data_IF_916440124926
#
_entry.id   IF_916440124926
#
_cell.length_a   1.000
_cell.length_b   1.000
_cell.length_c   1.000
_cell.angle_alpha   90.00
_cell.angle_beta   90.00
_cell.angle_gamma   90.00
#
_symmetry.space_group_name_H-M   'P 1'
#
loop_
_entity.id
_entity.type
_entity.pdbx_description
1 polymer ?
#
# COMPACT_ATOMS: atom_id res chain seq x y z
N UNK A 1 -5.37 39.29 7.92
CA UNK A 1 -6.28 38.63 9.03
C UNK A 1 -6.22 36.94 8.19
N UNK A 2 -6.66 36.08 9.01
CA UNK A 2 -6.52 34.40 8.56
C UNK A 2 -7.42 34.26 8.01
N UNK A 3 -7.70 32.97 7.21
CA UNK A 3 -8.67 33.02 6.74
C UNK A 3 -9.70 32.43 8.05
N UNK A 4 -9.18 31.68 8.72
CA UNK A 4 -9.89 31.14 9.78
C UNK A 4 -10.23 32.24 10.78
N UNK A 5 -10.11 33.34 11.06
CA UNK A 5 -10.87 34.53 11.71
C UNK A 5 -11.45 35.44 11.15
N UNK A 6 -11.30 35.21 9.82
CA UNK A 6 -12.54 35.79 8.73
C UNK A 6 -14.22 34.63 8.66
N UNK A 7 -13.53 33.81 9.05
CA UNK A 7 -14.62 32.38 9.06
C UNK A 7 -14.84 32.49 10.11
N UNK A 8 -14.63 32.63 11.28
CA UNK A 8 -15.08 32.64 12.56
C UNK A 8 -16.13 34.09 12.81
N UNK A 9 -15.31 35.04 12.25
CA UNK A 9 -16.54 36.31 12.82
C UNK A 9 -17.54 36.57 11.99
N UNK A 10 -17.60 35.72 10.27
CA UNK A 10 -18.56 35.51 9.87
C UNK A 10 -19.71 34.80 10.37
N UNK A 11 -18.81 33.61 10.70
CA UNK A 11 -20.04 32.38 11.51
C UNK A 11 -20.84 33.38 12.49
N UNK A 12 -20.04 33.92 13.34
CA UNK A 12 -20.91 34.92 14.69
C UNK A 12 -21.97 35.93 14.12
N UNK A 13 -21.32 36.43 13.05
CA UNK A 13 -22.68 37.75 12.43
C UNK A 13 -23.89 36.64 12.09
N UNK A 14 -23.54 35.70 11.04
CA UNK A 14 -24.92 35.18 11.19
C UNK A 14 -25.23 34.22 12.06
N UNK A 15 -24.93 33.99 13.37
CA UNK A 15 -25.59 32.63 13.87
C UNK A 15 -26.44 34.11 15.34
N UNK A 16 -25.49 35.21 14.96
CA UNK A 16 -26.04 35.96 16.30
C UNK A 16 -26.86 37.47 15.72
N UNK A 17 -27.29 37.76 14.51
CA UNK A 17 -28.07 38.34 13.95
C UNK A 17 -29.31 37.80 13.16
N UNK A 18 -30.03 36.63 13.10
CA UNK A 18 -30.66 36.48 12.48
C UNK A 18 -31.62 35.60 13.47
N UNK A 19 -32.86 35.41 12.60
CA UNK A 19 -33.92 35.10 13.35
C UNK A 19 -33.65 33.71 13.68
N UNK A 20 -34.63 32.81 14.94
CA UNK A 20 -33.90 32.10 15.27
C UNK A 20 -34.48 30.60 14.30
N UNK A 21 -35.54 30.41 13.49
CA UNK A 21 -35.91 29.72 12.21
C UNK A 21 -34.56 30.04 11.59
N UNK A 22 -33.97 30.86 10.78
CA UNK A 22 -33.24 31.37 9.85
C UNK A 22 -31.52 30.46 10.50
N UNK A 23 -31.17 30.71 12.03
CA UNK A 23 -30.28 29.88 12.48
C UNK A 23 -30.02 28.29 12.15
N UNK A 24 -31.83 27.56 12.71
CA UNK A 24 -31.82 26.35 13.17
C UNK A 24 -31.73 25.83 11.55
N UNK A 25 -32.41 26.52 10.43
CA UNK A 25 -31.94 25.79 9.15
C UNK A 25 -30.46 26.16 8.44
N UNK A 26 -29.93 26.82 8.69
CA UNK A 26 -28.04 26.92 8.41
C UNK A 26 -27.47 25.81 9.21
N UNK A 27 -28.13 25.67 10.58
CA UNK A 27 -27.09 24.50 11.18
C UNK A 27 -27.85 23.08 10.64
N UNK A 28 -28.59 22.86 9.96
CA UNK A 28 -29.18 21.90 9.79
C UNK A 28 -28.25 21.42 8.62
N UNK A 29 -28.04 22.93 7.51
CA UNK A 29 -27.64 22.39 6.71
C UNK A 29 -26.20 22.84 6.82
N UNK A 30 -25.44 23.03 7.70
CA UNK A 30 -24.23 22.52 7.94
C UNK A 30 -23.60 21.26 8.44
N UNK A 31 -24.65 20.78 9.22
CA UNK A 31 -24.50 19.61 9.41
C UNK A 31 -24.77 18.12 8.79
N UNK A 32 -25.46 18.50 7.47
CA UNK A 32 -25.37 18.02 6.33
C UNK A 32 -24.47 18.10 5.85
N UNK A 33 -23.81 18.87 5.45
CA UNK A 33 -22.58 19.48 4.51
C UNK A 33 -21.14 18.57 5.78
N UNK A 34 -21.67 18.68 6.48
CA UNK A 34 -20.07 18.34 7.34
C UNK A 34 -20.36 16.67 7.34
N UNK A 35 -21.18 16.30 7.71
CA UNK A 35 -22.15 14.56 6.97
C UNK A 35 -21.24 13.76 5.63
N UNK A 36 -21.60 14.58 4.87
CA UNK A 36 -21.15 14.88 3.26
C UNK A 36 -19.97 14.87 3.44
N UNK A 37 -18.85 15.99 3.38
CA UNK A 37 -17.66 15.51 3.76
C UNK A 37 -16.98 14.73 4.46
N UNK A 38 -17.38 14.14 5.75
CA UNK A 38 -16.99 13.02 6.57
C UNK A 38 -17.37 11.34 5.77
N UNK A 39 -18.40 11.90 4.81
CA UNK A 39 -18.35 10.32 4.18
C UNK A 39 -17.61 10.05 2.90
N UNK A 40 -16.90 11.67 2.17
CA UNK A 40 -16.26 11.28 0.85
C UNK A 40 -14.92 11.37 1.82
N UNK A 41 -14.45 11.95 2.70
CA UNK A 41 -13.13 12.01 3.54
C UNK A 41 -12.80 10.17 3.87
N UNK A 42 -14.24 9.86 4.28
CA UNK A 42 -13.70 7.89 4.43
C UNK A 42 -13.90 6.96 2.88
N UNK A 43 -14.70 7.62 2.16
CA UNK A 43 -14.27 6.58 1.24
C UNK A 43 -13.05 7.00 -0.14
N UNK A 44 -12.37 8.42 0.24
CA UNK A 44 -10.95 8.52 -0.32
C UNK A 44 -10.27 8.04 0.55
N UNK A 45 -10.25 8.07 1.56
CA UNK A 45 -9.27 7.44 2.87
C UNK A 45 -9.23 5.96 2.21
N UNK A 46 -10.67 5.66 2.35
CA UNK A 46 -10.77 3.72 1.58
C UNK A 46 -10.32 3.39 0.30
N UNK A 47 -10.36 4.52 -0.75
CA UNK A 47 -9.42 4.61 -2.19
C UNK A 47 -8.12 4.55 -2.01
N UNK A 48 -7.34 5.00 -1.46
CA UNK A 48 -6.19 5.30 -0.79
C UNK A 48 -5.74 4.01 -0.10
N UNK A 49 -6.57 3.42 0.52
CA UNK A 49 -5.65 2.24 1.63
C UNK A 49 -5.63 0.95 0.85
N UNK A 50 -7.06 1.19 -0.33
CA UNK A 50 -7.86 -0.46 -0.72
C UNK A 50 -6.69 -0.16 -2.24
N UNK A 51 -6.50 0.48 -3.25
CA UNK A 51 -5.76 1.18 -3.94
C UNK A 51 -4.30 1.70 -4.70
N UNK A 52 -4.82 2.96 -4.16
CA UNK A 52 -3.65 3.10 -3.95
C UNK A 52 -2.17 3.19 -3.31
N UNK A 53 -2.10 3.04 -2.41
CA UNK A 53 -0.96 2.27 -0.71
C UNK A 53 -0.70 1.23 -1.23
N UNK A 54 -1.20 -0.05 -1.72
CA UNK A 54 -1.08 -1.55 -2.54
C UNK A 54 -0.15 -1.03 -3.74
N UNK A 55 -0.55 -0.16 -4.82
CA UNK A 55 -0.16 -0.19 -5.69
C UNK A 55 1.13 0.50 -5.99
N UNK A 56 1.72 1.75 -4.78
CA UNK A 56 2.78 1.94 -4.89
C UNK A 56 4.02 1.32 -4.44
N UNK A 57 3.29 0.48 -3.50
CA UNK A 57 4.17 -0.35 -2.82
C UNK A 57 4.74 -1.86 -3.83
N UNK A 58 4.17 -2.04 -4.54
CA UNK A 58 4.04 -3.07 -5.51
C UNK A 58 5.36 -2.55 -6.83
N UNK A 59 4.71 -1.53 -7.01
CA UNK A 59 5.62 -0.10 -8.26
C UNK A 59 7.40 -0.22 -7.46
N UNK A 60 7.03 -0.10 -6.16
CA UNK A 60 8.09 0.53 -5.49
C UNK A 60 9.66 -0.47 -5.39
N UNK A 61 8.56 -2.18 -4.94
CA UNK A 61 9.37 -3.42 -5.39
C UNK A 61 9.84 -3.66 -6.56
N UNK A 62 9.14 -3.39 -7.69
CA UNK A 62 9.14 -3.82 -9.16
C UNK A 62 10.47 -2.83 -9.46
N UNK A 63 10.51 -1.12 -9.01
CA UNK A 63 11.29 -0.67 -9.74
C UNK A 63 12.74 -0.69 -8.48
N UNK A 64 12.69 -1.50 -7.53
CA UNK A 64 13.99 -1.73 -6.77
C UNK A 64 15.08 -2.95 -7.21
N UNK A 65 13.81 -3.75 -7.59
CA UNK A 65 14.58 -5.19 -8.29
C UNK A 65 15.10 -4.77 -9.91
N UNK A 66 14.47 -3.64 -10.55
CA UNK A 66 14.30 -3.01 -11.85
C UNK A 66 15.99 -2.13 -11.81
N UNK A 67 16.09 -1.65 -10.70
CA UNK A 67 17.51 -0.83 -10.44
C UNK A 67 18.76 -2.03 -9.93
N UNK A 68 18.21 -3.28 -9.85
CA UNK A 68 19.07 -3.99 -9.19
C UNK A 68 19.96 -4.71 -10.76
N UNK A 69 18.98 -4.89 -11.52
CA UNK A 69 19.29 -5.38 -12.59
C UNK A 69 20.27 -4.44 -13.89
N UNK A 70 20.26 -3.12 -13.34
CA UNK A 70 21.46 -2.50 -14.78
C UNK A 70 20.74 -2.81 -15.60
N UNK A 71 19.88 -2.88 -16.33
CA UNK A 71 19.83 -2.90 -17.90
C UNK A 71 19.95 -1.53 -18.10
N UNK A 72 21.23 -0.82 -18.90
CA UNK A 72 21.14 0.24 -19.59
C UNK A 72 19.80 0.85 -20.40
N UNK A 73 18.88 -0.01 -20.86
CA UNK A 73 17.88 0.33 -21.38
C UNK A 73 16.77 0.89 -20.29
N UNK A 74 16.68 0.65 -19.03
CA UNK A 74 15.82 0.94 -17.90
C UNK A 74 16.02 2.86 -17.50
N UNK A 75 14.95 3.31 -18.83
CA UNK A 75 15.15 4.53 -18.67
C UNK A 75 14.43 5.09 -17.57
N UNK A 76 13.70 4.10 -16.94
CA UNK A 76 12.73 4.45 -16.39
C UNK A 76 12.74 4.09 -14.50
N UNK A 77 13.94 3.73 -14.30
CA UNK A 77 14.76 3.82 -13.00
C UNK A 77 15.58 5.05 -12.42
N UNK A 78 14.76 5.54 -11.40
CA UNK A 78 15.48 6.78 -11.21
C UNK A 78 16.32 6.69 -9.56
N UNK A 79 16.72 5.56 -8.54
CA UNK A 79 16.77 5.20 -7.74
C UNK A 79 18.02 4.50 -7.32
N UNK A 80 18.82 3.82 -6.95
CA UNK A 80 19.40 2.92 -6.11
C UNK A 80 18.50 1.73 -5.06
N UNK A 81 18.72 0.86 -5.25
CA UNK A 81 17.78 -0.37 -3.96
C UNK A 81 17.94 0.07 -2.79
N UNK A 82 18.85 0.80 -2.53
CA UNK A 82 18.97 1.66 -1.02
C UNK A 82 17.64 2.43 -0.50
N UNK A 83 17.76 3.31 -1.77
CA UNK A 83 16.81 4.30 -1.39
C UNK A 83 15.26 3.80 -1.98
N UNK A 84 15.01 2.91 -2.52
CA UNK A 84 13.68 2.31 -2.79
C UNK A 84 13.58 1.55 -1.61
N UNK A 85 14.24 1.03 -0.54
CA UNK A 85 14.35 0.08 0.32
C UNK A 85 13.68 1.49 1.28
N UNK A 86 14.23 2.30 1.61
CA UNK A 86 13.87 3.14 2.65
C UNK A 86 12.39 3.67 2.04
N UNK A 87 12.25 4.31 0.98
CA UNK A 87 10.87 4.19 0.43
C UNK A 87 9.93 3.17 0.95
N UNK A 88 9.70 2.16 0.73
CA UNK A 88 9.29 0.91 1.38
C UNK A 88 8.88 1.02 2.69
N UNK A 89 10.30 1.77 3.35
CA UNK A 89 10.04 1.70 5.08
C UNK A 89 8.70 2.33 5.42
N UNK A 90 8.72 3.96 5.00
CA UNK A 90 7.83 4.72 4.77
C UNK A 90 6.69 4.67 4.49
N UNK A 91 6.73 3.67 4.00
CA UNK A 91 4.88 3.24 3.00
C UNK A 91 4.50 2.55 3.88
N UNK A 92 5.25 1.28 4.67
CA UNK A 92 5.01 0.38 5.95
C UNK A 92 4.23 1.68 6.94
N UNK A 93 5.09 2.34 7.62
CA UNK A 93 4.66 3.37 8.60
C UNK A 93 3.29 3.94 8.60
N UNK A 94 3.06 4.17 6.98
CA UNK A 94 1.70 4.42 7.04
C UNK A 94 0.86 3.62 7.34
N UNK A 95 0.92 2.52 6.62
CA UNK A 95 0.06 1.62 6.81
C UNK A 95 -0.21 1.34 8.59
N UNK A 96 0.69 1.42 9.48
CA UNK A 96 1.10 1.07 10.71
C UNK A 96 0.31 1.74 11.56
N UNK A 97 -0.22 3.13 10.83
CA UNK A 97 -1.35 4.22 11.09
C UNK A 97 -2.74 4.11 11.20
N UNK A 98 -3.10 3.20 10.39
CA UNK A 98 -4.21 3.31 9.61
C UNK A 98 -5.36 2.47 9.56
N UNK A 99 -4.76 1.19 10.26
CA UNK A 99 -5.85 -0.20 10.33
C UNK A 99 -6.22 -0.63 9.00
N UNK A 100 -6.14 -0.28 8.15
CA UNK A 100 -6.52 -0.83 6.66
C UNK A 100 -5.09 -2.29 6.41
N UNK A 101 -5.20 -2.68 7.11
CA UNK A 101 -3.63 -4.13 6.82
C UNK A 101 -3.93 -5.17 6.61
N UNK A 102 -4.89 -5.79 6.54
CA UNK A 102 -5.41 -6.91 5.93
C UNK A 102 -5.86 -6.93 4.03
N UNK A 103 -6.50 -5.40 3.98
CA UNK A 103 -6.22 -5.49 2.66
C UNK A 103 -4.95 -5.17 1.84
N UNK A 104 -4.01 -4.68 2.56
CA UNK A 104 -2.75 -4.48 1.61
C UNK A 104 -2.12 -5.66 1.87
N UNK A 105 -2.27 -6.32 2.95
CA UNK A 105 -1.35 -7.68 3.36
C UNK A 105 -1.98 -8.86 2.03
N UNK A 106 -3.30 -8.88 1.94
CA UNK A 106 -3.79 -9.94 0.93
C UNK A 106 -3.40 -9.54 -0.40
N UNK A 107 -2.75 -8.27 -0.82
CA UNK A 107 -2.35 -7.94 -2.28
C UNK A 107 -0.84 -8.07 -2.38
N UNK A 108 -0.24 -7.52 -0.79
CA UNK A 108 0.93 -8.31 -0.91
C UNK A 108 1.52 -9.89 -1.20
N UNK A 109 0.10 -10.71 -0.23
CA UNK A 109 0.52 -12.11 -0.16
C UNK A 109 0.19 -12.46 -1.91
N UNK A 110 -0.79 -12.24 -2.60
CA UNK A 110 -1.39 -12.14 -3.82
C UNK A 110 0.30 -12.08 -4.89
N UNK A 111 0.96 -10.98 -4.70
CA UNK A 111 1.63 -10.77 -5.49
C UNK A 111 3.06 -11.59 -5.14
N UNK A 112 3.20 -12.06 -4.18
CA UNK A 112 4.19 -12.85 -3.54
C UNK A 112 3.80 -14.22 -4.12
N UNK A 113 2.60 -14.67 -4.22
CA UNK A 113 2.39 -16.17 -4.57
C UNK A 113 2.42 -15.92 -6.26
N UNK A 114 2.05 -14.94 -7.26
CA UNK A 114 1.98 -14.44 -8.64
C UNK A 114 3.48 -15.02 -8.85
N UNK A 115 4.10 -14.14 -8.11
CA UNK A 115 5.83 -14.42 -8.58
C UNK A 115 6.38 -15.72 -8.37
N UNK A 116 6.09 -16.34 -7.14
CA UNK A 116 6.58 -18.20 -7.18
C UNK A 116 6.23 -18.85 -8.04
N UNK A 117 4.91 -18.75 -8.38
CA UNK A 117 4.35 -19.77 -9.59
C UNK A 117 5.25 -19.33 -10.59
N UNK A 118 5.33 -17.87 -11.22
CA UNK A 118 5.79 -17.68 -12.44
C UNK A 118 7.91 -18.05 -12.18
N UNK A 119 7.97 -18.49 -11.36
CA UNK A 119 9.67 -18.62 -10.70
C UNK A 119 9.48 -20.09 -10.98
N UNK A 120 8.53 -20.95 -10.79
CA UNK A 120 8.26 -22.05 -10.68
C UNK A 120 7.93 -22.77 -12.42
N UNK A 121 7.13 -21.93 -12.91
CA UNK A 121 6.97 -22.32 -14.01
C UNK A 121 8.21 -21.92 -15.46
N UNK A 122 8.95 -20.96 -14.98
CA UNK A 122 9.97 -20.28 -15.79
C UNK A 122 11.34 -21.06 -15.28
N UNK A 123 11.43 -22.03 -14.62
CA UNK A 123 12.83 -22.68 -14.15
C UNK A 123 13.70 -23.29 -15.60
N UNK A 124 12.70 -23.28 -16.47
CA UNK A 124 13.52 -23.77 -17.84
C UNK A 124 14.44 -22.57 -18.57
N UNK A 125 13.82 -21.65 -17.95
CA UNK A 125 14.47 -19.74 -18.81
C UNK A 125 15.09 -19.17 -17.66
N UNK A 126 16.60 -19.32 -17.93
CA UNK A 126 17.45 -18.38 -16.78
C UNK A 126 17.19 -17.44 -16.30
N UNK A 127 16.73 -16.28 -17.48
CA UNK A 127 16.41 -15.07 -16.81
C UNK A 127 15.46 -14.65 -16.13
N UNK A 128 13.94 -15.40 -16.43
CA UNK A 128 12.97 -15.33 -16.15
C UNK A 128 12.53 -15.27 -14.75
N UNK A 129 13.10 -16.48 -14.75
CA UNK A 129 13.48 -17.88 -13.15
C UNK A 129 13.92 -16.40 -12.15
N UNK A 130 15.00 -16.10 -12.91
CA UNK A 130 15.41 -15.30 -12.04
C UNK A 130 15.06 -13.82 -11.23
N UNK A 131 13.71 -13.31 -12.58
CA UNK A 131 13.58 -11.91 -11.67
C UNK A 131 12.32 -12.36 -10.82
N UNK A 132 12.38 -13.58 -11.65
CA UNK A 132 10.40 -13.92 -10.60
C UNK A 132 11.16 -13.90 -9.05
N UNK A 133 12.42 -14.87 -9.01
CA UNK A 133 12.32 -15.37 -7.62
C UNK A 133 13.34 -13.93 -6.78
N UNK A 134 14.11 -13.19 -7.34
CA UNK A 134 13.92 -11.53 -6.50
C UNK A 134 12.73 -10.86 -6.26
N UNK A 135 11.64 -11.00 -7.00
CA UNK A 135 10.48 -10.46 -6.77
C UNK A 135 9.84 -11.18 -5.50
N UNK A 136 9.38 -12.17 -5.85
CA UNK A 136 9.06 -13.10 -4.76
C UNK A 136 9.65 -13.13 -3.53
N UNK A 137 11.05 -12.56 -3.66
CA UNK A 137 12.28 -12.35 -1.98
C UNK A 137 11.46 -11.03 -1.50
N UNK A 138 11.68 -10.25 -2.48
CA UNK A 138 11.00 -9.05 -2.06
C UNK A 138 9.82 -8.75 -1.41
N UNK A 139 8.79 -9.25 -1.92
CA UNK A 139 7.34 -9.11 -1.29
C UNK A 139 7.66 -9.96 0.25
N UNK A 140 8.27 -11.07 0.17
CA UNK A 140 8.31 -11.64 1.41
C UNK A 140 8.97 -10.83 2.83
N UNK A 141 10.31 -10.27 2.00
CA UNK A 141 11.01 -9.10 2.72
C UNK A 141 10.19 -8.03 3.21
N UNK A 142 9.07 -6.86 2.66
CA UNK A 142 8.72 -6.59 2.33
C UNK A 142 7.37 -6.89 3.99
N UNK A 143 7.01 -8.42 3.67
CA UNK A 143 6.07 -9.05 4.83
C UNK A 143 6.56 -9.13 6.14
N UNK A 144 7.94 -9.65 5.91
CA UNK A 144 8.90 -9.89 7.01
C UNK A 144 9.55 -8.48 7.59
N UNK A 145 10.01 -7.55 7.62
CA UNK A 145 11.02 -6.91 8.04
C UNK A 145 9.94 -5.53 8.38
N UNK A 146 9.20 -5.27 7.03
CA UNK A 146 8.37 -3.82 7.20
C UNK A 146 6.94 -3.83 7.63
N UNK A 147 6.59 -5.13 7.52
CA UNK A 147 5.19 -4.92 8.03
C UNK A 147 5.15 -6.45 9.06
N UNK A 148 6.62 -6.77 10.38
CA UNK A 148 6.51 -8.02 10.84
C UNK A 148 5.55 -9.15 10.99
N UNK A 149 5.34 -9.55 10.05
CA UNK A 149 4.28 -10.56 9.42
C UNK A 149 4.74 -11.37 8.84
N UNK A 150 5.18 -13.02 9.57
CA UNK A 150 5.34 -13.89 8.75
C UNK A 150 4.65 -14.41 7.74
N UNK A 151 4.40 -14.83 6.49
CA UNK A 151 3.78 -15.67 6.30
C UNK A 151 3.29 -16.89 6.62
N UNK A 152 2.34 -17.49 7.07
CA UNK A 152 1.60 -18.94 7.42
C UNK A 152 0.99 -19.68 6.58
N UNK A 153 0.71 -21.15 7.16
CA UNK A 153 -0.34 -21.38 6.35
C UNK A 153 -1.67 -20.77 6.04
N UNK A 154 -2.03 -20.43 7.24
CA UNK A 154 -3.65 -19.72 6.90
C UNK A 154 -4.02 -18.80 6.23
N UNK A 155 -2.67 -18.19 5.45
CA UNK A 155 -3.05 -16.92 4.67
C UNK A 155 -3.18 -17.67 3.00
N UNK A 156 -3.36 -19.00 2.81
CA UNK A 156 -4.20 -19.80 2.05
C UNK A 156 -4.84 -20.43 2.27
N UNK A 157 -6.27 -20.36 0.99
CA UNK A 157 -7.33 -21.78 1.06
C UNK A 157 -6.90 -22.54 0.33
N UNK A 158 -5.92 -23.57 0.01
CA UNK A 158 -5.52 -24.13 -0.66
C UNK A 158 -4.39 -25.12 0.67
N UNK A 159 -4.75 -26.53 0.28
CA UNK A 159 -3.90 -27.47 0.69
C UNK A 159 -2.66 -27.46 0.91
N UNK A 160 -2.19 -27.82 2.04
CA UNK A 160 -1.05 -27.91 2.97
C UNK A 160 0.18 -28.25 1.68
N UNK A 161 0.16 -28.49 0.20
CA UNK A 161 1.81 -28.71 -0.26
C UNK A 161 2.62 -27.11 -1.02
N UNK A 162 1.59 -26.31 -1.15
CA UNK A 162 2.10 -25.53 -1.80
C UNK A 162 2.92 -24.04 -1.77
N UNK A 163 2.45 -24.26 -0.20
CA UNK A 163 3.23 -23.36 0.66
C UNK A 163 4.74 -23.59 1.60
N UNK A 164 4.53 -24.89 1.68
CA UNK A 164 5.62 -25.76 2.10
C UNK A 164 6.70 -25.58 1.08
N UNK A 165 6.44 -26.18 -0.29
CA UNK A 165 7.25 -25.43 -1.74
C UNK A 165 7.42 -24.50 -1.70
N UNK A 166 6.67 -23.06 -1.76
CA UNK A 166 6.49 -21.59 -1.96
C UNK A 166 8.15 -20.99 -0.92
N UNK A 167 8.02 -21.79 0.61
CA UNK A 167 8.79 -21.04 1.55
C UNK A 167 10.51 -21.72 1.00
N UNK A 168 10.19 -23.02 0.72
CA UNK A 168 11.54 -24.04 -0.02
C UNK A 168 12.12 -23.01 -1.10
N UNK A 169 11.28 -22.47 -1.95
CA UNK A 169 11.68 -21.90 -3.40
C UNK A 169 12.44 -20.54 -2.89
N UNK A 170 11.38 -19.47 -1.61
CA UNK A 170 12.32 -18.57 -1.45
C UNK A 170 13.70 -18.88 -0.78
N UNK A 171 14.09 -19.85 0.23
CA UNK A 171 15.30 -20.32 0.14
C UNK A 171 16.38 -20.95 -0.43
N UNK A 172 15.62 -21.75 -1.71
CA UNK A 172 16.21 -21.79 -3.14
C UNK A 172 16.69 -20.05 -3.62
N UNK A 173 15.67 -19.56 -3.62
CA UNK A 173 16.27 -18.00 -4.50
C UNK A 173 17.66 -17.36 -3.43
N UNK A 174 17.54 -17.48 -2.07
CA UNK A 174 18.32 -16.96 -1.06
C UNK A 174 19.84 -18.02 -1.28
N UNK A 175 19.80 -18.91 -2.48
CA UNK A 175 21.32 -19.59 -2.35
C UNK A 175 22.10 -19.30 -3.11
N UNK A 176 21.42 -19.10 -4.41
CA UNK A 176 22.54 -18.34 -5.59
C UNK A 176 22.25 -16.95 -5.68
N UNK A 177 23.18 -16.45 -4.75
CA UNK A 177 24.53 -15.00 -4.13
C UNK A 177 25.46 -15.23 -4.07
#
# INVERSE_FOLDING_TARGET
>A
MDIITTEYSLGIKILTNNKAHTTACINGVCQAFNKMTAEENTRHREEYYLWYLPEQIENTIYNKVFSMLKNPHNVKVYKKPEEYEADLEKLAMKINKNGCYDNIIAKIVNLYEENGREFDMSRNSTSSCYIFGILMKECYDFLKNHMKREITKKDYDIEDEDIDCMIVKYKWSCRGY
#
